data_IF_693397528618
#
_entry.id   IF_693397528618
#
_cell.length_a   1.000
_cell.length_b   1.000
_cell.length_c   1.000
_cell.angle_alpha   90.00
_cell.angle_beta   90.00
_cell.angle_gamma   90.00
#
_symmetry.space_group_name_H-M   'P 1'
#
loop_
_entity.id
_entity.type
_entity.pdbx_description
1 polymer ?
#
# COMPACT_ATOMS: atom_id res chain seq x y z
N UNK A 1 -37.83 -4.43 -14.41
CA UNK A 1 -36.64 -3.87 -13.78
C UNK A 1 -36.09 -2.93 -14.88
N UNK A 2 -35.27 -1.78 -14.65
CA UNK A 2 -35.21 -0.75 -14.98
C UNK A 2 -34.12 -1.45 -16.33
N UNK A 3 -33.73 -1.19 -17.55
CA UNK A 3 -32.75 -0.86 -18.06
C UNK A 3 -31.66 -0.62 -17.77
N UNK A 4 -30.42 -0.75 -17.57
CA UNK A 4 -28.97 -0.48 -17.46
C UNK A 4 -28.67 0.87 -17.93
N UNK A 5 -28.39 1.87 -17.74
CA UNK A 5 -28.38 3.00 -18.16
C UNK A 5 -27.00 2.53 -19.12
N UNK A 6 -26.35 2.57 -19.77
CA UNK A 6 -25.09 1.77 -20.70
C UNK A 6 -24.59 3.30 -21.15
N UNK A 7 -24.88 4.81 -20.88
CA UNK A 7 -24.27 6.16 -21.12
C UNK A 7 -23.65 6.48 -20.09
N UNK A 8 -23.85 5.92 -18.67
CA UNK A 8 -22.80 6.45 -17.93
C UNK A 8 -21.86 5.65 -17.38
N UNK A 9 -20.54 5.85 -17.35
CA UNK A 9 -19.62 4.46 -17.19
C UNK A 9 -19.14 4.30 -15.80
N UNK A 10 -19.94 4.88 -15.38
CA UNK A 10 -19.64 4.32 -13.47
C UNK A 10 -21.05 3.52 -13.29
N UNK A 11 -21.61 3.06 -14.00
CA UNK A 11 -22.63 1.85 -13.66
C UNK A 11 -21.92 0.48 -13.72
N UNK A 12 -20.61 0.65 -14.79
CA UNK A 12 -19.85 -0.69 -15.20
C UNK A 12 -19.07 -0.75 -13.95
N UNK A 13 -18.64 0.12 -13.45
CA UNK A 13 -17.75 0.25 -12.38
C UNK A 13 -18.01 -0.25 -10.69
N UNK A 14 -19.56 0.00 -11.27
CA UNK A 14 -20.68 -0.41 -9.55
C UNK A 14 -20.88 -2.27 -9.53
N UNK A 15 -20.55 -2.40 -10.89
CA UNK A 15 -21.06 -3.60 -10.67
C UNK A 15 -20.40 -4.63 -9.57
N UNK A 16 -18.69 -4.64 -8.88
CA UNK A 16 -18.38 -5.12 -8.10
C UNK A 16 -18.56 -4.19 -6.97
N UNK A 17 -19.74 -4.44 -6.18
CA UNK A 17 -19.82 -3.38 -4.76
C UNK A 17 -18.31 -3.27 -3.72
N UNK A 18 -18.02 -4.38 -3.49
CA UNK A 18 -16.56 -4.57 -2.55
C UNK A 18 -15.39 -3.75 -3.24
N UNK A 19 -15.16 -4.06 -4.66
CA UNK A 19 -13.98 -3.36 -5.62
C UNK A 19 -14.34 -2.52 -5.52
N UNK A 20 -15.65 -1.81 -5.82
CA UNK A 20 -15.53 -0.36 -5.99
C UNK A 20 -15.59 0.74 -4.51
N UNK A 21 -16.10 0.05 -3.91
CA UNK A 21 -15.85 0.82 -2.01
C UNK A 21 -14.47 1.04 -1.43
N UNK A 22 -13.37 -0.24 -2.35
CA UNK A 22 -12.35 -0.09 -1.81
C UNK A 22 -11.41 1.14 -2.78
N UNK A 23 -10.78 1.89 -1.84
CA UNK A 23 -10.13 2.98 -2.32
C UNK A 23 -8.57 2.64 -2.99
N UNK A 24 -8.28 1.19 -3.48
CA UNK A 24 -7.14 0.93 -3.94
C UNK A 24 -7.58 0.42 -5.69
N UNK A 25 -9.07 0.30 -5.38
CA UNK A 25 -9.93 -1.08 -6.52
C UNK A 25 -9.35 -2.40 -6.68
N UNK A 26 -8.72 -2.62 -5.81
CA UNK A 26 -8.96 -4.41 -5.52
C UNK A 26 -9.71 -4.79 -5.88
N UNK A 27 -9.16 -6.23 -6.93
CA UNK A 27 -10.41 -6.94 -7.17
C UNK A 27 -10.49 -8.15 -5.85
N UNK A 28 -11.18 -8.03 -5.20
CA UNK A 28 -11.83 -8.80 -4.10
C UNK A 28 -12.48 -10.07 -4.99
N UNK A 29 -13.28 -10.01 -5.20
CA UNK A 29 -13.85 -11.13 -5.91
C UNK A 29 -12.79 -12.34 -6.25
N UNK A 30 -11.58 -11.98 -6.87
CA UNK A 30 -10.69 -12.98 -7.74
C UNK A 30 -9.62 -13.78 -6.88
N UNK A 31 -9.21 -12.45 -5.64
CA UNK A 31 -8.45 -13.04 -4.73
C UNK A 31 -9.28 -14.19 -3.90
N UNK A 32 -10.10 -14.15 -3.45
CA UNK A 32 -11.28 -14.89 -2.12
C UNK A 32 -11.16 -15.94 -3.36
N UNK A 33 -11.52 -15.82 -4.86
CA UNK A 33 -11.85 -17.33 -5.35
C UNK A 33 -10.30 -18.30 -5.29
N UNK A 34 -9.31 -17.58 -5.21
CA UNK A 34 -7.68 -17.87 -4.92
C UNK A 34 -7.45 -18.66 -4.20
N UNK A 35 -7.89 -17.87 -2.76
CA UNK A 35 -7.74 -18.34 -1.26
C UNK A 35 -8.46 -19.39 -1.30
N UNK A 36 -10.04 -19.52 -1.81
CA UNK A 36 -10.74 -20.68 -1.64
C UNK A 36 -10.20 -21.96 -2.16
N UNK A 37 -9.16 -21.78 -3.51
CA UNK A 37 -8.69 -23.19 -3.81
C UNK A 37 -7.08 -23.34 -3.36
N UNK A 38 -6.60 -22.68 -1.98
CA UNK A 38 -5.63 -22.54 -1.37
C UNK A 38 -4.06 -22.47 -2.35
N UNK A 39 -4.78 -21.30 -3.50
CA UNK A 39 -3.44 -20.71 -3.36
C UNK A 39 -3.07 -19.50 -3.39
N UNK A 40 -2.68 -19.19 -2.17
CA UNK A 40 -2.45 -18.34 -1.14
C UNK A 40 -1.66 -16.87 -1.70
N UNK A 41 -0.60 -17.87 -2.47
CA UNK A 41 0.96 -16.39 -3.16
C UNK A 41 0.06 -15.75 -4.20
N UNK A 42 -0.89 -16.63 -5.32
CA UNK A 42 -1.70 -15.92 -6.16
C UNK A 42 -2.60 -14.96 -5.64
N UNK A 43 -3.15 -15.41 -4.71
CA UNK A 43 -4.32 -14.41 -4.10
C UNK A 43 -3.62 -13.48 -3.43
N UNK A 44 -2.29 -13.56 -2.88
CA UNK A 44 -1.38 -12.27 -2.47
C UNK A 44 -0.93 -11.65 -3.60
N UNK A 45 -0.67 -11.96 -4.93
CA UNK A 45 -0.09 -10.94 -5.61
C UNK A 45 -1.06 -10.43 -6.51
N UNK A 46 -2.43 -10.91 -6.89
CA UNK A 46 -3.10 -10.51 -7.03
C UNK A 46 -3.41 -9.07 -6.35
N UNK A 47 -3.62 -9.16 -4.93
CA UNK A 47 -4.49 -8.20 -4.38
C UNK A 47 -2.37 -6.94 -4.17
N UNK A 48 -1.70 -7.83 -4.21
CA UNK A 48 -0.31 -6.41 -4.56
C UNK A 48 -0.18 -6.12 -5.42
N UNK A 49 -0.79 -5.98 -6.71
CA UNK A 49 -1.06 -5.35 -7.88
C UNK A 49 -2.05 -3.92 -7.46
N UNK A 50 -2.40 -4.00 -6.97
CA UNK A 50 -3.88 -3.17 -6.21
C UNK A 50 -2.99 -1.96 -5.45
N UNK A 51 -2.43 -3.23 -4.20
CA UNK A 51 -2.83 -2.52 -2.65
C UNK A 51 -1.59 -3.00 -2.67
N UNK A 52 -0.46 -2.14 -2.01
CA UNK A 52 1.28 -1.76 -2.10
C UNK A 52 1.32 -2.75 -0.94
N UNK A 53 0.85 -2.90 0.21
CA UNK A 53 0.98 -3.69 1.68
C UNK A 53 -0.11 -4.73 1.66
N UNK A 54 -0.79 -5.54 1.30
CA UNK A 54 -1.56 -6.60 1.46
C UNK A 54 -1.84 -7.42 2.96
N UNK A 55 -0.30 -7.52 3.37
CA UNK A 55 -0.43 -8.41 4.62
C UNK A 55 -0.91 -7.31 5.64
N UNK A 56 -0.07 -6.02 5.34
CA UNK A 56 -0.20 -5.07 6.05
C UNK A 56 -1.94 -4.92 6.48
N UNK A 57 -2.20 -4.24 5.39
CA UNK A 57 -3.95 -3.75 4.91
C UNK A 57 -4.85 -5.20 5.33
N UNK A 58 -4.58 -6.37 5.55
CA UNK A 58 -5.09 -7.54 5.98
C UNK A 58 -5.60 -7.60 7.78
N UNK A 59 -4.80 -6.56 8.30
CA UNK A 59 -4.84 -6.23 9.77
C UNK A 59 -5.25 -4.59 9.90
N UNK A 60 -4.81 -4.25 9.35
CA UNK A 60 -4.94 -2.57 9.96
C UNK A 60 -6.23 -2.16 8.80
N UNK A 61 -6.59 -2.65 7.80
CA UNK A 61 -7.61 -1.78 6.81
C UNK A 61 -8.96 -1.28 8.07
N UNK A 62 -9.84 -0.26 7.48
CA UNK A 62 -10.89 0.35 7.93
C UNK A 62 -12.13 -0.58 6.66
N UNK A 63 -11.75 -1.17 6.32
CA UNK A 63 -12.41 -2.34 5.46
C UNK A 63 -13.82 -1.55 4.77
N UNK A 64 -13.60 -0.61 3.81
CA UNK A 64 -15.08 0.13 3.46
C UNK A 64 -15.58 -0.26 2.50
N UNK A 65 -14.90 -2.18 1.88
CA UNK A 65 -15.32 -3.11 1.29
C UNK A 65 -16.26 -3.96 1.97
N UNK A 66 -16.34 -4.08 3.21
CA UNK A 66 -17.15 -5.13 3.98
C UNK A 66 -18.93 -4.85 3.84
N UNK A 67 -19.02 -3.18 4.29
CA UNK A 67 -20.36 -3.09 4.23
C UNK A 67 -21.01 -3.04 3.01
N UNK A 68 -20.26 -2.89 1.82
CA UNK A 68 -21.01 -2.37 0.59
C UNK A 68 -21.00 -3.53 -0.25
N UNK A 69 -20.77 -5.14 0.61
CA UNK A 69 -20.44 -6.16 0.25
C UNK A 69 -21.72 -6.55 -0.10
N UNK A 70 -21.86 -7.31 -1.09
CA UNK A 70 -23.85 -7.68 -1.74
C UNK A 70 -24.26 -9.18 -1.35
N UNK A 71 -23.03 -9.94 -0.55
CA UNK A 71 -24.02 -10.64 0.79
C UNK A 71 -24.60 -10.55 1.77
N UNK A 72 -24.77 -9.07 2.22
CA UNK A 72 -25.04 -7.92 2.93
C UNK A 72 -26.98 -8.03 2.59
N UNK A 73 -26.86 -8.69 0.74
CA UNK A 73 -28.48 -8.77 0.59
C UNK A 73 -29.60 -8.98 0.74
N UNK A 74 -29.23 -10.57 1.18
CA UNK A 74 -29.47 -11.87 1.63
C UNK A 74 -28.88 -12.28 2.71
N UNK A 75 -27.68 -12.54 3.21
CA UNK A 75 -27.64 -12.47 4.69
C UNK A 75 -26.87 -11.28 5.38
N UNK A 76 -27.15 -12.27 7.26
CA UNK A 76 -26.74 -10.21 7.97
C UNK A 76 -25.40 -10.15 8.02
N UNK A 77 -24.66 -11.08 7.50
CA UNK A 77 -23.24 -10.50 8.05
C UNK A 77 -22.45 -10.63 6.47
N UNK A 78 -21.49 -9.31 6.39
CA UNK A 78 -20.65 -9.46 4.62
C UNK A 78 -19.58 -10.80 4.92
N UNK A 79 -19.09 -10.65 3.68
CA UNK A 79 -17.99 -11.56 3.74
C UNK A 79 -16.44 -10.56 4.66
N UNK A 80 -15.73 -11.61 5.15
CA UNK A 80 -14.91 -10.83 6.28
C UNK A 80 -13.43 -10.86 5.21
N UNK A 81 -13.79 -10.03 4.01
CA UNK A 81 -12.75 -9.59 3.33
C UNK A 81 -11.55 -9.46 4.03
N UNK A 82 -11.56 -8.30 5.20
CA UNK A 82 -10.01 -8.29 5.52
C UNK A 82 -9.23 -8.75 5.80
N UNK A 83 -10.07 -10.39 6.49
CA UNK A 83 -9.32 -11.18 7.27
C UNK A 83 -8.99 -12.13 6.34
N UNK A 84 -10.14 -12.97 5.16
CA UNK A 84 -9.73 -13.34 3.79
C UNK A 84 -8.15 -12.78 3.39
N UNK A 85 -7.81 -11.42 3.08
CA UNK A 85 -6.68 -10.38 2.66
C UNK A 85 -5.60 -11.08 3.89
N UNK A 86 -5.72 -11.22 4.97
CA UNK A 86 -5.16 -12.29 6.29
C UNK A 86 -4.16 -12.98 5.64
N UNK A 87 -5.51 -14.08 5.43
CA UNK A 87 -5.16 -15.52 5.37
C UNK A 87 -4.03 -15.30 4.20
N UNK A 88 -4.33 -14.90 2.94
CA UNK A 88 -3.27 -15.07 1.78
C UNK A 88 -2.18 -14.22 1.90
N UNK A 89 -2.32 -13.32 3.03
CA UNK A 89 -0.65 -12.69 3.57
C UNK A 89 0.30 -13.77 3.97
N UNK A 90 -0.33 -14.27 5.19
CA UNK A 90 -0.51 -15.71 6.60
C UNK A 90 0.57 -16.84 5.82
N UNK A 91 -0.68 -17.16 4.99
CA UNK A 91 -0.14 -18.64 4.24
C UNK A 91 0.86 -18.32 2.97
N UNK A 92 0.87 -17.32 2.05
CA UNK A 92 1.67 -17.22 1.02
C UNK A 92 2.74 -18.19 1.25
N UNK A 93 3.68 -18.02 -0.23
CA UNK A 93 5.08 -18.97 0.00
C UNK A 93 6.31 -17.53 -0.59
N UNK A 94 6.94 -18.25 -0.42
CA UNK A 94 7.60 -16.86 -1.58
C UNK A 94 7.69 -16.02 -2.28
N UNK A 95 7.49 -14.84 -2.86
CA UNK A 95 6.78 -14.42 -3.35
C UNK A 95 8.54 -13.67 -4.44
N UNK A 96 9.39 -13.72 -4.03
CA UNK A 96 10.54 -12.44 -4.38
C UNK A 96 10.63 -12.46 -5.98
N UNK A 97 10.42 -14.13 -6.58
CA UNK A 97 10.67 -14.32 -8.15
C UNK A 97 9.27 -13.54 -8.54
N UNK A 98 8.56 -13.24 -8.14
CA UNK A 98 6.81 -12.59 -8.62
C UNK A 98 6.92 -11.15 -8.88
N UNK A 99 7.84 -10.76 -7.73
CA UNK A 99 8.16 -9.07 -7.69
C UNK A 99 8.57 -8.67 -9.02
N UNK A 100 7.90 -7.45 -9.25
CA UNK A 100 8.57 -6.82 -10.77
C UNK A 100 9.99 -6.68 -11.03
N UNK A 101 10.43 -7.30 -12.12
CA UNK A 101 11.91 -7.06 -12.49
C UNK A 101 12.49 -5.65 -12.40
N UNK A 102 13.47 -5.30 -11.42
CA UNK A 102 14.12 -4.19 -11.76
C UNK A 102 15.27 -3.53 -13.07
N UNK A 103 14.96 -3.12 -13.87
CA UNK A 103 16.33 -2.74 -14.73
C UNK A 103 17.35 -1.96 -14.61
N UNK A 104 18.45 -3.22 -14.75
CA UNK A 104 20.02 -2.97 -14.39
C UNK A 104 19.88 -1.70 -14.89
N UNK A 105 19.79 -1.50 -16.52
CA UNK A 105 19.43 -0.34 -17.02
C UNK A 105 18.84 1.20 -16.70
N UNK A 106 18.93 2.31 -15.76
CA UNK A 106 18.36 2.92 -15.45
C UNK A 106 17.92 3.83 -16.65
N UNK A 107 16.56 4.83 -16.16
CA UNK A 107 15.96 5.49 -17.75
C UNK A 107 16.55 7.05 -17.45
N UNK A 108 17.86 7.14 -16.69
CA UNK A 108 18.30 8.29 -16.04
C UNK A 108 17.85 9.20 -15.77
N UNK A 109 16.57 9.08 -15.01
CA UNK A 109 15.73 10.33 -13.87
C UNK A 109 16.41 9.82 -12.73
N UNK A 110 16.03 10.64 -11.65
CA UNK A 110 16.28 10.54 -10.76
C UNK A 110 15.30 11.46 -9.76
N UNK A 111 15.01 10.90 -8.71
CA UNK A 111 13.30 11.51 -7.93
C UNK A 111 13.79 11.43 -6.14
N UNK A 112 13.62 12.23 -5.62
CA UNK A 112 13.55 12.44 -4.50
C UNK A 112 12.40 12.09 -3.41
N UNK A 113 12.03 11.04 -3.05
CA UNK A 113 11.55 10.69 -1.90
C UNK A 113 11.44 11.22 -0.65
N UNK A 114 10.49 12.42 0.46
CA UNK A 114 10.67 12.62 1.63
C UNK A 114 10.02 12.20 2.47
N UNK A 115 10.00 11.20 3.34
CA UNK A 115 8.79 10.71 4.09
C UNK A 115 9.70 8.65 3.56
N UNK A 116 9.31 8.07 4.19
CA UNK A 116 9.59 6.55 4.04
C UNK A 116 8.39 5.96 4.43
N UNK A 117 6.90 6.59 4.62
CA UNK A 117 5.53 6.12 4.88
C UNK A 117 5.01 5.42 3.86
N UNK A 118 3.96 4.85 3.76
CA UNK A 118 2.93 4.41 2.37
C UNK A 118 3.15 5.33 1.92
N UNK A 119 2.62 6.25 1.72
CA UNK A 119 2.62 6.99 0.27
C UNK A 119 4.05 6.93 -0.47
N UNK A 120 5.00 7.34 0.30
CA UNK A 120 6.62 7.86 -0.41
C UNK A 120 6.86 6.05 -1.15
N UNK A 121 6.37 4.98 -0.31
CA UNK A 121 6.46 3.64 -0.53
C UNK A 121 5.97 3.38 -1.91
N UNK A 122 4.81 3.86 -1.78
CA UNK A 122 3.99 3.28 -2.78
C UNK A 122 4.48 4.23 -4.18
N UNK A 123 4.91 5.25 -3.95
CA UNK A 123 6.08 5.92 -5.32
C UNK A 123 7.19 5.09 -5.97
N UNK A 124 7.52 4.79 -5.04
CA UNK A 124 8.68 3.86 -4.99
C UNK A 124 8.59 2.50 -5.71
N UNK A 125 7.35 1.65 -5.24
CA UNK A 125 7.18 0.45 -5.74
C UNK A 125 6.83 0.32 -7.47
N UNK A 126 5.87 2.01 -7.63
CA UNK A 126 5.62 2.20 -9.12
C UNK A 126 6.78 2.65 -10.22
N UNK A 127 7.92 2.56 -9.92
CA UNK A 127 8.44 3.64 -10.21
C UNK A 127 9.57 2.93 -10.35
N UNK A 128 10.24 2.26 -9.17
CA UNK A 128 11.60 1.69 -9.12
C UNK A 128 11.15 0.75 -10.77
N UNK A 129 10.67 -0.24 -10.74
CA UNK A 129 10.36 -1.05 -12.16
C UNK A 129 10.55 -0.26 -13.53
N UNK A 130 9.98 0.79 -13.97
CA UNK A 130 10.44 2.18 -14.47
C UNK A 130 11.88 2.38 -15.08
N UNK A 131 12.85 2.24 -13.86
CA UNK A 131 14.05 2.19 -13.84
C UNK A 131 14.39 3.86 -13.75
N UNK A 132 13.32 4.21 -12.83
CA UNK A 132 14.03 5.32 -12.14
C UNK A 132 14.86 5.05 -10.79
N UNK A 133 15.34 5.88 -10.64
CA UNK A 133 16.72 6.25 -9.33
C UNK A 133 16.04 6.89 -8.42
N UNK A 134 15.45 5.86 -7.03
CA UNK A 134 15.09 6.87 -6.02
C UNK A 134 15.72 6.92 -4.58
N UNK A 135 15.99 7.64 -4.52
CA UNK A 135 16.01 8.04 -3.21
C UNK A 135 15.61 8.80 -1.85
N UNK A 136 15.18 7.79 -0.68
CA UNK A 136 14.22 7.85 -0.09
C UNK A 136 14.94 9.01 1.54
N UNK A 137 15.03 9.81 2.04
CA UNK A 137 15.21 10.22 2.90
C UNK A 137 13.60 10.43 4.18
N UNK A 138 14.37 10.04 5.60
CA UNK A 138 13.41 9.94 6.45
C UNK A 138 14.35 10.06 7.82
N UNK A 139 13.17 10.76 8.55
CA UNK A 139 13.91 10.86 10.06
C UNK A 139 13.65 9.46 11.17
N UNK A 140 12.94 8.60 10.94
CA UNK A 140 12.73 7.19 12.05
C UNK A 140 14.22 6.80 11.20
N UNK A 141 14.27 5.72 12.07
CA UNK A 141 15.24 4.92 11.76
C UNK A 141 14.59 3.21 11.01
N UNK A 142 13.94 3.45 10.16
CA UNK A 142 13.28 2.68 9.54
C UNK A 142 12.09 2.98 8.36
N UNK A 143 11.80 1.96 7.30
CA UNK A 143 10.59 2.80 6.63
C UNK A 143 9.33 2.14 6.96
N UNK A 144 8.22 3.10 6.97
CA UNK A 144 7.01 2.76 7.56
C UNK A 144 6.55 3.54 7.78
N UNK A 145 7.13 4.74 8.48
CA UNK A 145 6.14 6.34 8.66
C UNK A 145 5.45 5.69 9.77
N UNK A 146 4.52 6.05 10.05
CA UNK A 146 3.27 6.00 10.41
C UNK A 146 2.75 4.98 11.16
N UNK A 147 2.51 3.53 10.16
CA UNK A 147 2.42 2.15 10.10
C UNK A 147 3.21 1.56 11.17
N UNK A 148 4.68 2.22 11.01
CA UNK A 148 5.53 1.85 12.47
C UNK A 148 5.48 2.16 13.53
N UNK A 149 5.56 3.37 13.35
CA UNK A 149 5.93 4.23 14.79
C UNK A 149 4.16 4.32 15.74
N UNK A 150 2.94 4.31 15.34
CA UNK A 150 1.74 4.59 15.82
C UNK A 150 1.05 3.47 15.81
N UNK A 151 0.81 2.12 14.87
CA UNK A 151 0.33 1.02 15.10
C UNK A 151 0.40 -0.02 16.18
N UNK A 152 0.21 -0.66 16.80
CA UNK A 152 0.96 -1.32 18.52
C UNK A 152 0.88 -2.82 17.86
N UNK A 153 2.22 -2.91 17.91
CA UNK A 153 2.60 -4.27 17.67
C UNK A 153 1.43 -5.97 17.58
N UNK A 154 0.87 -5.54 18.31
CA UNK A 154 -0.33 -6.27 18.78
C UNK A 154 -1.51 -6.28 17.69
N UNK A 155 -1.20 -5.39 17.00
CA UNK A 155 -2.43 -4.99 15.70
C UNK A 155 -1.54 -5.37 14.15
N UNK A 156 -0.21 -4.67 13.76
CA UNK A 156 0.82 -4.86 13.41
C UNK A 156 1.81 -5.66 13.67
N UNK A 157 2.23 -6.77 13.36
CA UNK A 157 3.61 -7.08 13.98
C UNK A 157 4.58 -7.15 13.37
N UNK A 158 5.87 -6.82 13.49
CA UNK A 158 6.76 -5.84 13.31
C UNK A 158 7.18 -6.84 12.24
N UNK A 159 7.15 -7.61 12.17
CA UNK A 159 7.68 -9.49 11.13
C UNK A 159 7.04 -8.56 9.63
N UNK A 160 5.61 -8.34 9.80
CA UNK A 160 5.12 -8.39 8.70
C UNK A 160 5.47 -7.01 8.05
N UNK A 161 5.61 -6.04 8.89
CA UNK A 161 5.73 -4.78 8.51
C UNK A 161 6.97 -4.68 7.94
N UNK A 162 7.95 -5.18 8.48
CA UNK A 162 9.43 -5.16 7.55
C UNK A 162 9.65 -6.19 6.18
N UNK A 163 9.30 -6.87 6.40
CA UNK A 163 8.28 -8.20 5.03
C UNK A 163 8.01 -6.85 4.47
N UNK A 164 6.86 -6.78 4.15
CA UNK A 164 6.59 -5.43 3.13
C UNK A 164 7.38 -4.57 2.76
N UNK A 165 7.60 -3.73 3.89
CA UNK A 165 8.57 -2.75 3.70
C UNK A 165 9.81 -3.02 3.01
N UNK A 166 10.40 -4.47 3.04
CA UNK A 166 11.75 -4.24 2.51
C UNK A 166 11.05 -4.69 1.12
N UNK A 167 10.50 -5.26 0.93
CA UNK A 167 10.17 -5.61 -0.93
C UNK A 167 10.27 -4.74 -1.60
N UNK A 168 10.15 -3.01 -1.35
CA UNK A 168 10.12 -2.61 -1.97
C UNK A 168 11.03 -1.80 -1.92
N UNK A 169 11.77 -1.66 -0.76
CA UNK A 169 13.15 -0.96 -0.44
C UNK A 169 14.20 -1.49 -1.03
N UNK A 170 14.10 -3.22 -1.22
CA UNK A 170 15.00 -4.01 -1.98
C UNK A 170 15.11 -3.81 -3.80
N UNK A 171 14.03 -2.68 -4.40
CA UNK A 171 13.82 -2.67 -5.03
C UNK A 171 15.00 -1.64 -5.79
N UNK A 172 16.12 -1.99 -5.21
CA UNK A 172 17.25 -0.76 -5.38
C UNK A 172 16.75 1.02 -5.07
N UNK A 173 16.00 0.65 -4.17
CA UNK A 173 15.95 2.14 -3.56
C UNK A 173 17.29 2.35 -2.72
N UNK A 174 17.61 3.58 -2.88
CA UNK A 174 18.36 4.10 -1.82
C UNK A 174 17.88 4.42 -0.61
N UNK A 175 17.91 4.39 0.33
CA UNK A 175 17.69 4.89 1.69
C UNK A 175 18.22 5.21 2.65
N UNK A 176 18.09 6.44 2.97
CA UNK A 176 18.69 7.68 3.81
C UNK A 176 18.07 7.73 5.11
N UNK A 177 17.73 6.95 6.40
CA UNK A 177 16.72 7.11 7.85
C UNK A 177 17.43 7.71 8.89
N UNK A 178 17.11 8.16 9.33
CA UNK A 178 17.59 8.68 11.03
C UNK A 178 18.34 10.47 10.52
N UNK A 179 17.66 11.39 9.61
CA UNK A 179 18.07 12.12 8.69
C UNK A 179 16.28 12.94 8.38
N UNK A 180 16.14 14.52 9.16
CA UNK A 180 15.21 14.82 8.91
C UNK A 180 15.74 16.20 7.65
N UNK A 181 14.71 15.66 6.73
CA UNK A 181 14.34 17.22 6.21
C UNK A 181 14.12 18.46 7.16
N UNK A 182 14.88 19.48 6.76
CA UNK A 182 14.57 20.60 7.55
C UNK A 182 14.10 21.69 6.24
N UNK A 183 15.12 21.33 5.36
CA UNK A 183 14.75 22.62 3.90
C UNK A 183 14.46 21.41 2.78
N UNK A 184 13.53 22.16 1.98
CA UNK A 184 12.95 21.33 0.82
C UNK A 184 14.12 22.22 -0.17
N UNK A 185 15.07 23.52 -0.29
CA UNK A 185 15.99 23.66 -1.11
C UNK A 185 17.08 22.93 -1.08
N UNK A 186 17.65 22.84 0.09
CA UNK A 186 18.63 21.88 -0.03
C UNK A 186 18.45 20.53 -0.75
N UNK A 187 17.05 19.71 -0.74
CA UNK A 187 16.86 18.48 -1.42
C UNK A 187 16.40 19.31 -3.26
N UNK A 188 16.49 20.29 -3.70
CA UNK A 188 15.90 20.90 -5.04
C UNK A 188 17.46 20.95 -5.13
N UNK A 189 18.68 21.38 -4.37
CA UNK A 189 19.79 21.99 -4.85
C UNK A 189 20.39 20.50 -5.22
N UNK A 190 20.03 19.12 -4.50
CA UNK A 190 21.06 17.96 -5.43
C UNK A 190 20.59 17.79 -6.37
N UNK A 191 19.83 18.57 -7.35
CA UNK A 191 19.84 18.12 -8.79
C UNK A 191 18.76 17.09 -9.41
N UNK A 192 17.90 16.31 -8.80
CA UNK A 192 16.74 15.84 -9.05
C UNK A 192 15.75 16.26 -9.93
N UNK A 193 15.35 15.08 -10.37
CA UNK A 193 14.30 15.16 -11.88
C UNK A 193 12.77 16.16 -11.47
N UNK A 194 12.69 14.96 -10.42
CA UNK A 194 11.70 15.67 -9.40
C UNK A 194 11.41 15.16 -7.89
N UNK A 195 10.99 15.69 -7.03
CA UNK A 195 10.97 15.42 -5.41
C UNK A 195 9.45 15.31 -5.02
N UNK A 196 9.35 14.12 -4.28
CA UNK A 196 7.73 13.95 -3.40
C UNK A 196 7.86 14.12 -2.23
N UNK A 197 6.77 15.07 -1.64
CA UNK A 197 6.65 14.88 -0.75
C UNK A 197 5.97 14.07 0.52
N UNK A 198 5.94 13.27 1.31
CA UNK A 198 5.63 12.07 1.85
C UNK A 198 5.31 11.77 3.13
N UNK A 199 5.80 13.02 3.68
CA UNK A 199 6.13 13.23 5.15
C UNK A 199 5.15 13.19 6.38
N UNK A 200 3.79 12.88 5.36
CA UNK A 200 2.63 12.78 6.45
C UNK A 200 2.06 13.87 7.47
N UNK A 201 1.56 14.03 8.31
CA UNK A 201 1.15 14.87 9.49
C UNK A 201 1.58 13.87 10.96
N UNK A 202 2.90 14.56 11.29
CA UNK A 202 3.46 14.09 12.75
C UNK A 202 2.72 14.77 13.84
N UNK A 203 2.35 15.65 13.82
CA UNK A 203 2.19 16.79 15.09
C UNK A 203 0.88 16.63 15.41
N UNK A 204 0.56 15.90 16.66
CA UNK A 204 -0.61 16.31 17.32
C UNK A 204 -1.37 17.28 17.27
N UNK A 205 -3.02 17.24 17.83
CA UNK A 205 -3.60 18.30 17.68
C UNK A 205 -3.57 18.57 19.60
N UNK A 206 -3.08 19.91 20.00
CA UNK A 206 -2.77 20.44 21.45
C UNK A 206 -3.70 21.16 21.73
N UNK A 207 -4.42 20.33 23.04
CA UNK A 207 -5.51 21.60 23.54
C UNK A 207 -4.97 22.45 24.57
N UNK A 208 -6.44 23.63 24.26
CA UNK A 208 -5.45 25.07 24.56
C UNK A 208 -6.05 25.13 26.41
N UNK A 209 -5.55 24.21 27.12
CA UNK A 209 -5.54 24.31 28.10
C UNK A 209 -4.40 24.64 29.21
N UNK A 210 -4.20 24.66 30.09
CA UNK A 210 -3.64 24.89 31.18
C UNK A 210 -2.99 23.12 31.54
N UNK A 211 -2.22 23.11 31.66
CA UNK A 211 -1.59 20.98 32.05
C UNK A 211 -1.05 20.80 30.77
#
# INVERSE_FOLDING_TARGET
MKPTDIKNPEYFHKVVDCQYACPAHTPVPEYIRLIAGERYSDAYMVNWQSNVFPGILGRTCDRPCEPACRRVRVEEEPVAICRLKRVAADNKGDITDRLPAIPKKKNGKRIALIGAGPASLTVARGLAPLGYRLDIYDNQFAGGGMMRSQIPSFRLPVGVLDEEVNYILDMGVTSTFDIEVDSLKEILNKGYDAVFVGTGAPRGKGLNLPG
#
